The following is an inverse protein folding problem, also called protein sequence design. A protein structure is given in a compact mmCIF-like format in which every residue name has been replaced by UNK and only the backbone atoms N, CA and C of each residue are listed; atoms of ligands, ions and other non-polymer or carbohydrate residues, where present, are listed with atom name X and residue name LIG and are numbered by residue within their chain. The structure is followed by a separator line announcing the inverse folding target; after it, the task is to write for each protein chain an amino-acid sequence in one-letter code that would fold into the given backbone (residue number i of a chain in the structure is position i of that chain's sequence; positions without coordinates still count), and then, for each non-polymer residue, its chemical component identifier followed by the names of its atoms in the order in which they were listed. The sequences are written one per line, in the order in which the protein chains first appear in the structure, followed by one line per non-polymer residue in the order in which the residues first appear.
data_IF_480835576170
#
_entry.id   IF_480835576170
#
_cell.length_a   1.000
_cell.length_b   1.000
_cell.length_c   1.000
_cell.angle_alpha   90.00
_cell.angle_beta   90.00
_cell.angle_gamma   90.00
#
_symmetry.space_group_name_H-M   'P 1'
#
loop_
_entity.id
_entity.type
_entity.pdbx_description
1 polymer ?
#
# COMPACT_ATOMS: atom_id res chain seq x y z
N UNK A 1 -7.25 1.10 9.37
CA UNK A 1 -9.14 1.67 10.00
C UNK A 1 -8.93 2.37 8.55
N UNK A 2 -10.40 2.46 8.46
CA UNK A 2 -11.19 2.95 7.13
C UNK A 2 -12.03 4.28 8.19
N UNK A 3 -11.85 5.37 8.66
CA UNK A 3 -11.97 6.66 9.30
C UNK A 3 -13.27 7.45 8.71
N UNK A 4 -12.74 7.47 7.31
CA UNK A 4 -13.47 9.07 6.56
C UNK A 4 -13.47 8.65 5.05
N UNK A 5 -14.48 8.96 4.03
CA UNK A 5 -14.24 9.24 2.66
C UNK A 5 -13.04 9.11 2.38
N UNK A 6 -11.77 8.50 1.63
CA UNK A 6 -10.82 8.93 0.83
C UNK A 6 -10.51 9.32 -0.49
N UNK A 7 -11.75 8.90 -1.57
CA UNK A 7 -12.43 9.25 -2.44
C UNK A 7 -11.91 10.73 -2.93
N UNK A 8 -11.99 11.80 -2.61
CA UNK A 8 -12.03 12.53 -2.79
C UNK A 8 -10.43 13.10 -2.26
N UNK A 9 -9.41 12.59 -1.62
CA UNK A 9 -8.25 12.67 -1.60
C UNK A 9 -7.41 12.25 -2.68
N UNK A 10 -7.66 11.12 -3.58
CA UNK A 10 -7.32 10.58 -5.29
C UNK A 10 -6.80 11.61 -5.86
N UNK A 11 -5.95 10.98 -6.51
CA UNK A 11 -5.06 11.97 -7.65
C UNK A 11 -6.18 11.25 -8.71
N UNK A 12 -6.67 12.14 -9.90
CA UNK A 12 -7.68 12.00 -10.53
C UNK A 12 -6.86 10.96 -12.12
N UNK A 13 -5.41 11.52 -12.09
CA UNK A 13 -4.79 11.20 -12.98
C UNK A 13 -3.59 10.03 -12.70
N UNK A 14 -3.88 9.40 -11.48
CA UNK A 14 -3.58 8.29 -10.96
C UNK A 14 -3.67 6.84 -11.34
N UNK A 15 -2.96 6.06 -11.86
CA UNK A 15 -3.53 4.67 -12.16
C UNK A 15 -3.40 3.91 -10.52
N UNK A 16 -2.04 3.67 -10.18
CA UNK A 16 -1.96 3.68 -8.63
C UNK A 16 -1.62 4.27 -7.71
N UNK A 17 -2.08 4.32 -7.00
CA UNK A 17 -1.79 4.81 -5.94
C UNK A 17 -1.45 4.45 -4.38
N UNK A 18 -0.82 4.38 -3.87
CA UNK A 18 -0.41 3.62 -2.36
C UNK A 18 -0.30 4.64 -1.14
N UNK A 19 -0.58 3.59 -0.29
CA UNK A 19 -0.16 4.89 0.82
C UNK A 19 1.41 4.50 1.17
N UNK A 20 1.90 5.13 2.63
CA UNK A 20 3.46 5.54 2.88
C UNK A 20 3.80 5.21 4.08
N UNK A 21 4.86 4.42 4.49
CA UNK A 21 5.30 4.57 5.95
C UNK A 21 5.59 6.20 6.56
N UNK A 22 6.47 6.14 5.49
CA UNK A 22 6.69 8.06 5.39
C UNK A 22 6.29 8.73 4.05
N UNK A 23 5.67 9.77 4.07
CA UNK A 23 5.94 10.74 3.07
C UNK A 23 6.68 11.86 3.43
N UNK A 24 7.09 12.16 1.87
CA UNK A 24 8.56 13.47 1.78
C UNK A 24 7.99 14.56 1.19
N UNK A 25 6.88 14.82 1.23
CA UNK A 25 5.67 15.63 0.63
C UNK A 25 5.81 15.43 -1.26
N UNK A 26 6.20 14.64 -1.60
CA UNK A 26 6.04 14.84 -3.26
C UNK A 26 5.48 13.23 -3.94
N UNK A 27 4.08 13.60 -4.32
CA UNK A 27 3.36 12.13 -4.61
C UNK A 27 3.86 11.95 -5.85
N UNK A 28 4.86 12.16 -6.68
CA UNK A 28 4.98 11.53 -7.79
C UNK A 28 6.28 10.88 -7.16
N UNK A 29 7.55 11.51 -6.17
CA UNK A 29 8.73 10.72 -5.68
C UNK A 29 8.50 9.70 -5.39
N UNK A 30 9.62 8.78 -6.11
CA UNK A 30 9.55 7.33 -6.17
C UNK A 30 10.34 6.80 -5.04
N UNK A 31 10.64 7.41 -4.41
CA UNK A 31 11.68 7.55 -3.10
C UNK A 31 10.81 7.15 -1.70
N UNK A 32 9.06 7.33 -1.97
CA UNK A 32 8.10 7.45 -1.04
C UNK A 32 8.59 5.70 -0.91
N UNK A 33 8.52 5.38 0.73
CA UNK A 33 8.46 4.24 1.07
C UNK A 33 7.22 3.79 1.22
N UNK A 34 6.47 2.72 -0.08
CA UNK A 34 5.08 2.52 0.03
C UNK A 34 4.64 1.21 0.80
N UNK A 35 3.31 1.58 1.21
CA UNK A 35 2.77 0.74 2.14
C UNK A 35 1.63 -0.58 1.88
N UNK A 36 2.00 -1.04 1.86
CA UNK A 36 1.26 -1.91 1.15
C UNK A 36 -0.49 -2.05 2.11
N UNK A 37 -0.80 -1.19 3.06
CA UNK A 37 -1.89 -1.37 3.73
C UNK A 37 -3.33 -1.04 3.46
N UNK A 38 -2.69 0.15 2.68
CA UNK A 38 -3.76 0.67 1.41
C UNK A 38 -3.46 0.92 -0.17
N UNK A 39 -4.25 0.58 -0.74
CA UNK A 39 -4.06 1.14 -2.52
C UNK A 39 -5.23 1.77 -3.22
N UNK A 40 -5.35 2.07 -4.02
CA UNK A 40 -6.09 2.44 -5.12
C UNK A 40 -5.65 2.44 -6.23
N UNK A 41 -6.63 1.43 -7.10
CA UNK A 41 -6.36 1.68 -8.59
C UNK A 41 -7.18 1.70 -9.37
N UNK A 42 -6.84 2.24 -10.88
CA UNK A 42 -7.88 2.44 -11.48
C UNK A 42 -7.29 1.21 -12.41
N UNK A 43 -8.76 0.29 -12.68
CA UNK A 43 -8.68 -0.65 -14.03
C UNK A 43 -8.35 -0.17 -15.29
N UNK A 44 -7.30 -0.50 -15.92
CA UNK A 44 -6.89 0.10 -16.94
C UNK A 44 -5.51 -0.75 -17.51
N UNK A 45 -5.05 -1.24 -18.54
CA UNK A 45 -3.93 -1.35 -19.39
C UNK A 45 -2.77 -1.21 -18.84
N UNK A 46 -2.71 -0.07 -18.00
CA UNK A 46 -1.54 0.09 -17.32
C UNK A 46 -1.15 -0.65 -16.00
N UNK A 47 -2.26 -0.54 -15.38
CA UNK A 47 -2.14 -1.13 -13.89
C UNK A 47 -2.61 -2.44 -13.83
N UNK A 48 -2.75 -3.03 -15.31
CA UNK A 48 -3.23 -4.41 -15.52
C UNK A 48 -1.56 -5.11 -15.52
N UNK A 49 -1.18 -4.69 -16.63
CA UNK A 49 0.97 -4.53 -16.83
C UNK A 49 1.72 -4.85 -15.70
N UNK A 50 1.31 -3.43 -14.91
CA UNK A 50 2.02 -3.38 -13.51
C UNK A 50 1.62 -4.12 -12.64
N UNK A 51 0.41 -4.97 -12.39
CA UNK A 51 -0.19 -5.57 -11.17
C UNK A 51 0.52 -7.55 -11.85
N UNK A 52 0.89 -7.77 -13.20
CA UNK A 52 1.36 -8.83 -13.60
C UNK A 52 3.37 -8.81 -13.09
N UNK A 53 4.06 -7.40 -13.73
CA UNK A 53 5.33 -7.09 -13.45
C UNK A 53 5.46 -7.29 -11.92
N UNK A 54 4.66 -6.39 -11.12
CA UNK A 54 4.75 -6.99 -9.53
C UNK A 54 4.61 -8.21 -9.05
N UNK A 55 4.08 -9.28 -9.37
CA UNK A 55 3.34 -10.18 -9.39
C UNK A 55 5.13 -11.56 -9.70
N UNK A 56 5.70 -11.37 -10.19
CA UNK A 56 6.25 -11.89 -11.29
C UNK A 56 7.87 -11.90 -10.42
N UNK A 57 7.86 -10.19 -10.08
CA UNK A 57 8.56 -9.64 -9.76
C UNK A 57 9.52 -10.66 -8.55
N UNK A 58 8.37 -10.85 -7.86
CA UNK A 58 8.45 -11.67 -6.41
C UNK A 58 9.82 -12.88 -6.42
N UNK A 59 9.57 -13.66 -8.33
CA UNK A 59 10.69 -14.76 -8.60
C UNK A 59 12.22 -14.30 -8.23
N UNK A 60 12.97 -12.99 -8.76
CA UNK A 60 14.08 -12.03 -8.66
C UNK A 60 14.12 -11.67 -7.12
N UNK A 61 13.10 -11.72 -5.66
CA UNK A 61 12.90 -11.02 -4.83
C UNK A 61 12.77 -12.30 -3.80
N UNK A 62 12.97 -13.14 -3.68
CA UNK A 62 12.98 -14.42 -2.85
C UNK A 62 13.15 -14.22 -1.51
N UNK A 63 11.60 -14.54 -0.49
CA UNK A 63 12.04 -13.99 0.55
C UNK A 63 11.36 -12.82 1.21
N UNK A 64 11.57 -11.70 0.12
CA UNK A 64 11.02 -10.71 0.46
C UNK A 64 9.29 -10.62 0.58
N UNK A 65 9.04 -9.61 1.72
CA UNK A 65 7.43 -9.62 1.09
C UNK A 65 7.11 -8.28 -0.04
N UNK A 66 5.79 -8.51 -0.30
CA UNK A 66 5.24 -7.67 -1.63
C UNK A 66 5.64 -6.34 -1.64
N UNK A 67 5.34 -5.36 -0.29
CA UNK A 67 5.98 -4.10 0.00
C UNK A 67 7.17 -3.99 -0.31
N UNK A 68 8.19 -4.98 0.22
CA UNK A 68 9.91 -4.88 -0.37
C UNK A 68 10.34 -5.44 -1.34
N UNK A 69 9.07 -6.50 -2.28
CA UNK A 69 9.56 -6.13 -3.50
C UNK A 69 8.82 -4.90 -4.47
N UNK A 70 7.76 -4.49 -4.05
CA UNK A 70 7.64 -2.84 -4.99
C UNK A 70 8.22 -2.11 -4.67
N UNK A 71 9.13 -1.85 -3.46
CA UNK A 71 10.48 -0.79 -3.34
C UNK A 71 11.43 -1.35 -4.09
N UNK A 72 11.87 -2.48 -4.04
CA UNK A 72 12.92 -2.67 -5.27
C UNK A 72 12.01 -1.94 -6.89
N UNK A 73 11.39 -2.28 -7.38
CA UNK A 73 10.74 -2.11 -8.70
C UNK A 73 10.68 -0.93 -9.06
N UNK A 74 10.04 -0.28 -8.06
CA UNK A 74 9.31 1.37 -8.40
C UNK A 74 10.15 2.16 -9.04
N UNK A 75 11.79 1.84 -9.47
CA UNK A 75 13.00 2.55 -9.85
C UNK A 75 12.87 1.66 -11.07
N UNK A 76 12.50 0.65 -11.32
CA UNK A 76 12.53 -0.34 -12.76
C UNK A 76 12.15 0.68 -13.78
N UNK A 77 12.79 0.08 -15.04
CA UNK A 77 12.87 1.15 -16.36
C UNK A 77 11.63 0.71 -17.12
N UNK A 78 11.27 -0.67 -16.28
CA UNK A 78 9.28 -1.38 -16.81
C UNK A 78 8.55 -0.61 -16.52
N UNK A 79 8.86 0.30 -15.35
CA UNK A 79 7.76 1.32 -14.87
C UNK A 79 7.32 2.23 -15.96
N UNK A 80 8.41 3.05 -16.40
CA UNK A 80 8.32 3.97 -17.31
C UNK A 80 7.71 3.62 -18.56
N UNK A 81 8.36 2.38 -19.11
CA UNK A 81 7.80 1.79 -20.30
C UNK A 81 6.40 1.10 -20.35
N UNK A 82 5.68 1.09 -19.37
CA UNK A 82 4.29 1.07 -19.38
C UNK A 82 3.60 1.83 -18.66
N UNK A 83 4.14 3.12 -18.56
CA UNK A 83 3.92 4.29 -18.72
C UNK A 83 2.78 4.77 -17.71
N UNK A 84 3.19 4.09 -16.31
CA UNK A 84 2.73 3.53 -14.72
C UNK A 84 2.44 5.02 -14.30
N UNK A 85 1.24 5.80 -13.84
CA UNK A 85 1.53 6.75 -13.14
C UNK A 85 1.14 6.60 -11.49
N UNK A 86 1.88 6.36 -10.95
CA UNK A 86 2.16 5.82 -9.95
C UNK A 86 1.65 7.14 -9.13
N UNK A 87 1.15 7.45 -7.55
CA UNK A 87 1.00 8.04 -6.68
C UNK A 87 1.31 7.76 -5.60
N UNK A 88 2.38 8.65 -4.37
CA UNK A 88 2.24 7.85 -3.06
C UNK A 88 1.31 8.60 -2.36
N UNK A 89 0.60 8.56 -1.53
CA UNK A 89 -0.51 9.14 -0.94
C UNK A 89 -0.27 9.81 0.36
N UNK A 90 -0.41 10.69 0.80
CA UNK A 90 0.25 11.73 1.97
C UNK A 90 -0.55 11.28 3.49
N UNK A 91 0.53 10.68 4.26
CA UNK A 91 0.08 9.91 5.67
C UNK A 91 -0.99 11.31 6.26
N UNK A 92 -0.91 12.53 6.07
CA UNK A 92 -1.76 13.39 6.37
C UNK A 92 -3.36 12.70 6.32
N UNK A 93 -3.35 12.55 5.19
CA UNK A 93 -4.78 11.60 4.85
C UNK A 93 -5.01 9.94 5.29
N UNK A 94 -3.67 9.42 5.04
CA UNK A 94 -3.60 8.28 5.07
C UNK A 94 -2.54 7.70 5.87
N UNK A 95 -2.90 8.11 7.51
CA UNK A 95 -1.68 7.86 8.11
C UNK A 95 -1.68 6.54 8.87
N UNK A 96 -0.77 6.48 9.30
CA UNK A 96 -0.18 4.75 9.94
C UNK A 96 0.75 4.98 11.37
N UNK A 97 0.64 4.20 12.17
CA UNK A 97 1.46 4.41 13.14
C UNK A 97 3.00 4.94 13.16
N UNK A 98 3.28 5.00 12.09
CA UNK A 98 4.89 5.26 11.69
C UNK A 98 4.68 6.39 11.76
N UNK A 99 3.49 7.16 10.54
CA UNK A 99 3.39 8.50 11.18
C UNK A 99 2.20 8.78 10.83
N UNK A 100 1.62 9.08 12.07
CA UNK A 100 -0.24 9.17 12.01
C UNK A 100 -0.40 10.65 11.97
N UNK A 101 -1.19 10.87 11.44
CA UNK A 101 -1.94 11.84 11.01
C UNK A 101 -2.30 12.71 12.06
N UNK A 102 -1.81 14.38 11.85
CA UNK A 102 -1.88 15.07 13.04
C UNK A 102 -3.09 15.53 13.24
N UNK A 103 -4.04 15.69 12.24
CA UNK A 103 -5.41 16.30 12.16
C UNK A 103 -6.56 15.36 11.68
N UNK A 104 -6.83 14.85 13.17
CA UNK A 104 -8.36 14.15 12.37
C UNK A 104 -9.24 14.20 12.17
N UNK A 105 -9.60 15.78 11.63
CA UNK A 105 -10.43 16.62 10.75
C UNK A 105 -9.81 15.82 9.42
N UNK A 106 -8.53 15.75 8.58
CA UNK A 106 -8.13 15.01 7.55
C UNK A 106 -7.98 13.84 7.49
N UNK A 107 -7.89 12.93 8.36
CA UNK A 107 -7.73 11.46 8.20
C UNK A 107 -8.80 10.48 7.65
N UNK A 108 -8.19 10.03 6.65
CA UNK A 108 -9.01 9.08 5.55
C UNK A 108 -8.96 8.06 6.50
N UNK A 109 -7.55 7.32 6.38
CA UNK A 109 -7.29 5.97 7.09
C UNK A 109 -6.78 6.05 7.73
N UNK A 110 -6.15 5.14 8.70
CA UNK A 110 -5.17 4.65 9.61
C UNK A 110 -4.61 3.47 9.61
N UNK A 111 -3.50 3.12 9.61
CA UNK A 111 -3.01 2.10 9.68
C UNK A 111 -2.16 1.37 10.70
N UNK A 112 -1.97 -0.18 11.11
CA UNK A 112 -1.08 -0.57 11.98
C UNK A 112 0.16 -1.15 11.03
N UNK A 113 1.17 -0.17 10.43
CA UNK A 113 2.29 -0.26 9.88
C UNK A 113 3.45 0.11 10.60
N UNK A 114 4.97 -0.46 10.10
CA UNK A 114 5.32 -0.21 11.46
C UNK A 114 5.63 -1.05 12.80
N UNK A 115 4.46 -2.03 12.99
CA UNK A 115 3.85 -2.57 14.29
C UNK A 115 4.17 -4.27 13.81
N UNK A 116 4.82 -4.83 14.29
CA UNK A 116 5.15 -6.74 14.49
C UNK A 116 4.35 -7.10 15.70
N UNK A 117 3.54 -8.39 14.92
CA UNK A 117 2.89 -9.19 15.92
C UNK A 117 1.16 -8.67 15.82
N UNK A 118 0.77 -9.76 16.17
CA UNK A 118 -0.81 -9.49 16.03
C UNK A 118 -1.46 -9.09 17.06
N UNK A 119 -0.76 -9.54 18.28
CA UNK A 119 -1.88 -8.89 19.50
C UNK A 119 -1.41 -7.15 19.59
N UNK A 120 -0.67 -6.64 19.16
CA UNK A 120 0.26 -5.18 19.59
C UNK A 120 -0.63 -4.48 18.80
N UNK A 121 -0.96 -5.34 17.53
CA UNK A 121 -1.92 -4.44 16.49
C UNK A 121 -3.38 -4.43 16.85
N UNK A 122 -3.64 -5.39 16.80
CA UNK A 122 -5.50 -5.31 17.41
C UNK A 122 -5.03 -4.48 19.28
N UNK A 123 -4.03 -4.44 19.57
CA UNK A 123 -4.37 -3.72 20.86
C UNK A 123 -4.59 -1.57 20.30
N UNK A 124 -3.24 -1.92 19.66
CA UNK A 124 -3.43 -0.59 18.90
C UNK A 124 -4.20 0.04 18.87
N UNK A 125 -4.73 -1.15 17.65
CA UNK A 125 -6.40 -0.75 16.50
C UNK A 125 -7.33 -0.73 18.01
N UNK A 126 -7.48 -1.20 18.86
CA UNK A 126 -8.63 -1.09 19.37
C UNK A 126 -8.64 0.79 20.49
N UNK A 127 -7.20 1.16 20.38
CA UNK A 127 -6.91 2.73 20.94
C UNK A 127 -7.31 3.33 20.30
N UNK A 128 -7.27 2.80 19.00
CA UNK A 128 -7.38 3.86 17.54
C UNK A 128 -9.18 4.42 17.62
N UNK A 129 -9.66 3.18 17.41
CA UNK A 129 -10.83 3.08 17.65
C UNK A 129 -11.95 4.18 18.54
N UNK A 130 -11.47 3.83 20.25
CA UNK A 130 -11.75 4.44 20.97
C UNK A 130 -11.20 6.17 21.03
N UNK A 131 -10.02 6.54 20.58
CA UNK A 131 -9.65 8.17 19.91
C UNK A 131 -10.89 8.46 18.96
N UNK A 132 -11.16 7.94 18.21
CA UNK A 132 -11.72 8.35 16.92
C UNK A 132 -13.60 8.44 17.40
N UNK A 133 -14.19 7.19 18.28
CA UNK A 133 -15.30 7.26 18.85
C UNK A 133 -15.37 8.75 19.51
N UNK A 134 -14.22 8.75 20.13
CA UNK A 134 -14.84 10.01 21.42
C UNK A 134 -14.24 11.64 20.44
N UNK A 135 -13.21 11.76 19.52
CA UNK A 135 -13.73 12.45 18.59
C UNK A 135 -14.74 13.08 17.99
N UNK A 136 -15.21 11.79 17.10
CA UNK A 136 -16.62 12.16 16.43
C UNK A 136 -17.86 12.34 17.84
N UNK A 137 -18.08 12.09 18.63
CA UNK A 137 -18.72 12.35 19.71
C UNK A 137 -18.98 13.71 20.46
N UNK A 138 -17.76 14.49 20.03
CA UNK A 138 -18.04 16.06 20.75
C UNK A 138 -18.82 16.85 19.46
N UNK A 139 -18.94 17.78 19.77
CA UNK A 139 -19.49 18.76 18.86
C UNK A 139 -18.99 19.73 18.71
N UNK A 140 -19.38 19.93 17.05
CA UNK A 140 -18.86 20.80 16.69
C UNK A 140 -18.06 22.16 17.33
N UNK A 141 -18.67 22.81 17.74
CA UNK A 141 -17.84 24.12 18.36
C UNK A 141 -16.99 23.84 19.78
N UNK A 142 -16.28 22.90 20.26
CA UNK A 142 -15.37 22.23 20.96
C UNK A 142 -14.14 22.59 20.84
N UNK A 143 -13.29 23.47 20.46
CA UNK A 143 -11.85 23.67 19.59
C UNK A 143 -11.46 22.57 20.85
N UNK A 144 -11.43 21.38 20.53
CA UNK A 144 -10.60 20.40 21.85
C UNK A 144 -9.64 19.86 20.46
N UNK A 145 -8.22 20.27 20.65
CA UNK A 145 -7.11 19.81 20.49
C UNK A 145 -7.32 18.03 20.87
N UNK A 146 -8.11 17.56 19.38
CA UNK A 146 -7.78 15.70 19.92
C UNK A 146 -6.63 15.00 18.91
N UNK A 147 -5.23 14.43 20.08
CA UNK A 147 -5.10 13.83 19.03
C UNK A 147 -4.97 11.87 19.22
N UNK A 148 -4.00 11.44 18.77
CA UNK A 148 -4.32 10.26 18.98
C UNK A 148 -3.45 9.78 20.44
N UNK A 149 -4.07 8.72 20.45
CA UNK A 149 -3.00 7.80 21.84
C UNK A 149 -2.38 6.59 21.60
N UNK A 150 -2.02 6.76 19.88
CA UNK A 150 -1.53 5.42 19.28
C UNK A 150 -0.34 6.21 18.71
N UNK A 151 0.73 5.17 18.73
CA UNK A 151 0.60 3.84 18.65
C UNK A 151 1.66 3.80 20.22
N UNK A 152 0.69 2.63 20.98
CA UNK A 152 1.06 2.29 22.52
C UNK A 152 2.37 1.04 22.45
N UNK A 153 1.81 0.00 21.98
CA UNK A 153 2.62 -1.02 21.75
C UNK A 153 3.19 -1.54 20.46
N UNK A 154 2.59 -1.03 19.28
CA UNK A 154 3.57 -0.63 18.38
C UNK A 154 4.88 0.30 18.37
N UNK A 155 5.28 0.66 19.57
CA UNK A 155 6.47 1.39 19.23
C UNK A 155 7.45 1.18 18.20
N UNK A 156 7.90 1.82 17.42
CA UNK A 156 9.00 1.66 16.72
C UNK A 156 9.82 0.58 16.74
N UNK A 157 10.06 -0.52 16.57
CA UNK A 157 11.10 -1.49 16.72
C UNK A 157 12.43 -0.54 15.96
N UNK A 158 13.02 -0.12 16.87
CA UNK A 158 14.86 0.69 15.72
C UNK A 158 14.63 -0.88 14.85
N UNK A 159 14.56 -0.57 13.67
CA UNK A 159 14.73 -1.65 12.94
C UNK A 159 15.96 -2.23 13.60
N UNK A 160 16.08 -3.34 14.05
CA UNK A 160 17.13 -4.70 13.73
C UNK A 160 17.19 -4.73 12.28
N UNK A 161 17.96 -3.45 11.39
CA UNK A 161 17.98 -4.25 10.13
C UNK A 161 18.58 -5.37 9.59
N UNK A 162 17.13 -6.26 10.05
CA UNK A 162 18.65 -7.72 9.25
C UNK A 162 18.73 -7.00 7.69
N UNK A 163 19.67 -6.67 7.44
CA UNK A 163 19.95 -6.35 6.09
C UNK A 163 19.86 -7.91 5.35
N UNK A 164 19.28 -8.51 4.23
CA UNK A 164 19.93 -9.32 4.03
C UNK A 164 20.58 -9.45 3.31
N UNK A 165 22.01 -10.07 3.88
CA UNK A 165 22.90 -10.11 3.44
C UNK A 165 23.31 -10.39 2.00
N UNK A 166 22.54 -9.92 1.29
CA UNK A 166 22.97 -10.37 -0.63
C UNK A 166 22.43 -9.34 -1.30
N UNK A 167 23.11 -8.29 -1.73
CA UNK A 167 22.60 -7.76 -3.01
C UNK A 167 22.20 -8.52 -4.22
N UNK A 168 20.75 -8.82 -4.52
CA UNK A 168 20.90 -9.93 -5.90
C UNK A 168 19.99 -8.33 -6.80
N UNK A 169 21.25 -7.78 -7.55
CA UNK A 169 21.28 -7.23 -8.94
C UNK A 169 20.54 -8.37 -10.07
N UNK A 170 19.40 -7.97 -9.55
CA UNK A 170 18.68 -8.74 -10.69
C UNK A 170 18.56 -8.00 -11.77
N UNK A 171 19.43 -8.50 -12.93
CA UNK A 171 19.71 -7.83 -14.43
C UNK A 171 18.16 -8.12 -15.09
N UNK A 172 18.00 -6.68 -15.76
CA UNK A 172 16.79 -6.65 -16.43
C UNK A 172 16.19 -7.63 -17.46
N UNK A 173 16.80 -8.83 -18.00
CA UNK A 173 16.80 -9.89 -18.70
C UNK A 173 16.05 -10.60 -17.92
N UNK A 174 16.17 -11.25 -16.71
CA UNK A 174 15.11 -11.92 -16.15
C UNK A 174 13.50 -11.99 -15.76
N UNK A 175 13.16 -10.56 -16.31
CA UNK A 175 11.77 -10.10 -15.85
C UNK A 175 11.37 -9.80 -17.30
N UNK A 176 12.09 -9.68 -18.59
CA UNK A 176 11.36 -9.51 -20.21
C UNK A 176 10.86 -11.27 -20.31
N UNK A 177 11.34 -12.09 -20.08
CA UNK A 177 10.34 -13.27 -20.39
C UNK A 177 9.38 -13.40 -20.25
N UNK A 178 8.46 -12.81 -19.20
CA UNK A 178 7.33 -12.58 -18.89
C UNK A 178 5.91 -12.17 -20.24
N UNK A 179 6.45 -12.01 -21.12
CA UNK A 179 5.32 -11.24 -21.86
C UNK A 179 4.82 -12.68 -23.09
N UNK A 180 5.27 -13.78 -22.94
CA UNK A 180 4.75 -14.58 -24.12
C UNK A 180 3.56 -15.41 -23.44
N UNK A 181 3.80 -15.73 -22.55
CA UNK A 181 2.70 -17.18 -22.09
C UNK A 181 1.12 -16.26 -21.48
N UNK A 182 0.79 -14.89 -22.12
CA UNK A 182 -0.54 -14.55 -21.92
C UNK A 182 -1.81 -13.61 -22.50
N UNK A 183 -1.45 -14.70 -23.89
CA UNK A 183 -2.73 -14.41 -25.17
C UNK A 183 -3.71 -14.61 -24.40
N UNK A 184 -4.47 -14.85 -23.31
CA UNK A 184 -5.44 -15.18 -22.88
C UNK A 184 -6.07 -14.60 -21.56
N UNK A 185 -5.83 -13.00 -21.58
CA UNK A 185 -6.31 -12.35 -20.45
C UNK A 185 -7.44 -11.27 -20.97
N UNK A 186 -8.13 -11.51 -21.97
CA UNK A 186 -8.93 -10.46 -22.47
C UNK A 186 -10.35 -10.45 -21.41
N UNK A 187 -10.71 -9.04 -21.13
CA UNK A 187 -11.99 -8.16 -20.78
C UNK A 187 -11.92 -8.81 -18.92
N UNK A 188 -11.89 -7.17 -18.99
CA UNK A 188 -12.10 -7.01 -17.41
C UNK A 188 -12.91 -5.25 -17.95
N UNK A 189 -13.74 -5.13 -17.76
CA UNK A 189 -14.80 -4.08 -17.99
C UNK A 189 -14.39 -2.78 -17.01
N UNK A 190 -14.41 -1.85 -17.13
CA UNK A 190 -14.00 -0.76 -15.81
C UNK A 190 -14.86 -1.31 -14.26
N UNK A 191 -13.99 -1.58 -13.97
CA UNK A 191 -14.47 -1.19 -12.32
C UNK A 191 -13.34 -0.81 -11.59
N UNK A 192 -13.36 0.33 -11.13
CA UNK A 192 -12.46 1.06 -9.22
C UNK A 192 -12.30 -0.45 -9.17
N UNK A 193 -10.97 -0.43 -8.38
CA UNK A 193 -10.79 -1.85 -7.14
C UNK A 193 -10.36 -0.81 -6.19
N UNK A 194 -10.63 -0.72 -4.78
CA UNK A 194 -10.08 -0.56 -3.73
C UNK A 194 -9.67 -1.74 -3.10
N UNK A 195 -8.36 -1.99 -3.54
CA UNK A 195 -8.08 -3.21 -2.90
C UNK A 195 -7.52 -2.92 -1.28
N UNK A 196 -7.69 -3.34 -0.43
CA UNK A 196 -6.72 -4.74 1.08
C UNK A 196 -5.79 -5.48 0.10
N UNK A 197 -4.46 -5.26 -0.07
CA UNK A 197 -4.13 -6.54 -0.75
C UNK A 197 -3.93 -7.79 0.48
N UNK A 198 -4.84 -8.49 0.69
CA UNK A 198 -4.25 -9.79 1.17
C UNK A 198 -4.53 -10.98 -0.39
N UNK A 199 -3.36 -12.14 -0.31
CA UNK A 199 -3.31 -12.98 -1.67
C UNK A 199 -4.24 -13.09 -2.13
N UNK A 200 -5.46 -13.16 -1.75
CA UNK A 200 -7.17 -13.34 -2.20
C UNK A 200 -7.18 -12.45 -3.37
N UNK A 201 -6.77 -11.23 -3.44
CA UNK A 201 -7.73 -10.32 -3.83
C UNK A 201 -6.80 -10.71 -5.40
N UNK A 202 -5.67 -10.90 -5.49
CA UNK A 202 -5.03 -10.70 -6.80
C UNK A 202 -5.67 -11.77 -7.25
N UNK A 203 -6.68 -12.98 -7.03
CA UNK A 203 -7.00 -13.96 -7.59
C UNK A 203 -8.43 -13.57 -7.68
N UNK A 204 -8.92 -12.57 -7.23
CA UNK A 204 -10.48 -12.05 -7.88
C UNK A 204 -10.17 -11.46 -8.88
N UNK A 205 -9.24 -10.39 -8.80
CA UNK A 205 -8.97 -9.83 -10.15
C UNK A 205 -8.88 -10.04 -11.39
N UNK A 206 -8.30 -11.04 -11.97
CA UNK A 206 -7.88 -12.46 -12.55
C UNK A 206 -9.07 -13.23 -13.39
N UNK A 207 -10.03 -13.49 -12.16
CA UNK A 207 -11.11 -14.53 -12.47
C UNK A 207 -10.55 -15.81 -11.56
N UNK A 208 -11.67 -16.79 -11.44
CA UNK A 208 -11.09 -18.18 -11.29
C UNK A 208 -10.63 -19.29 -11.75
N UNK A 209 -9.60 -18.87 -12.49
CA UNK A 209 -8.76 -19.88 -13.15
C UNK A 209 -7.33 -20.34 -12.69
N UNK A 210 -6.87 -19.36 -11.67
CA UNK A 210 -5.37 -19.78 -11.08
C UNK A 210 -5.98 -20.36 -9.78
N UNK A 211 -5.50 -21.92 -10.25
CA UNK A 211 -5.66 -22.54 -9.08
C UNK A 211 -4.11 -22.65 -8.51
N UNK A 212 -3.19 -21.75 -7.49
CA UNK A 212 -2.04 -21.20 -6.91
C UNK A 212 -1.96 -21.74 -5.58
N UNK A 213 -1.62 -23.41 -5.62
CA UNK A 213 -1.19 -23.78 -4.36
C UNK A 213 -0.78 -23.01 -2.69
N UNK A 214 -1.34 -23.06 -1.91
CA UNK A 214 -0.47 -22.25 -1.01
C UNK A 214 0.85 -23.19 -0.19
N UNK A 215 1.97 -22.43 -0.36
CA UNK A 215 2.73 -22.91 0.79
C UNK A 215 2.88 -21.41 1.95
#
# INVERSE_FOLDING_TARGET
MWLRDPFQRFFQEGDFQIACDYYNGNSHDPHNPPNGGFTYAKSNDRTIKFYKFWYLSRRAYPGLHDQDVLNEIKFSPVIGKIGLKMRFLDTAYFGGFCQPSRDLNLVCTMHANCCVGLNKKINDLTILLQDWRRFTSKQPNINSHSSWSVPQNCRHLTMEIHHPTKSYAATSSNCQDANNQWRYVGQLKTTTVVTKLSDNTLLKIFGNKISATML
#
